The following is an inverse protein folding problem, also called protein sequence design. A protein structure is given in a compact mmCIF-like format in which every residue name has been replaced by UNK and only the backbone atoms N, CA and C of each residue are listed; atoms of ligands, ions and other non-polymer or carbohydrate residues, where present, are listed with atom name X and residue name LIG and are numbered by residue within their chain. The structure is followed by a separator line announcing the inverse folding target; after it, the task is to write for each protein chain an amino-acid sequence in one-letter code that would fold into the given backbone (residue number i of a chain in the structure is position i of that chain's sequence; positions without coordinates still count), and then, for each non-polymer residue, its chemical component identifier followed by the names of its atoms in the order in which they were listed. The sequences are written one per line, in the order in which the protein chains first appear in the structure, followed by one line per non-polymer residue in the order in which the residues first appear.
data_IF_108940236404
#
_entry.id   IF_108940236404
#
_cell.length_a   1.000
_cell.length_b   1.000
_cell.length_c   1.000
_cell.angle_alpha   90.00
_cell.angle_beta   90.00
_cell.angle_gamma   90.00
#
_symmetry.space_group_name_H-M   'P 1'
#
loop_
_entity.id
_entity.type
_entity.pdbx_description
1 polymer ?
#
# COMPACT_ATOMS: atom_id res chain seq x y z
N UNK A 1 -17.66 11.64 -19.00
CA UNK A 1 -16.44 11.99 -18.18
C UNK A 1 -15.62 10.55 -18.39
N UNK A 2 -14.31 11.44 -19.21
CA UNK A 2 -13.27 10.93 -19.67
C UNK A 2 -12.84 10.20 -18.61
N UNK A 3 -12.41 8.54 -19.27
CA UNK A 3 -11.82 7.56 -18.63
C UNK A 3 -10.48 8.10 -19.33
N UNK A 4 -9.51 8.39 -17.92
CA UNK A 4 -7.99 8.07 -18.30
C UNK A 4 -7.61 7.36 -18.90
N UNK A 5 -7.76 7.06 -20.56
CA UNK A 5 -6.98 5.89 -21.01
C UNK A 5 -5.47 5.61 -21.10
N UNK A 6 -4.96 4.34 -20.94
CA UNK A 6 -3.58 4.56 -20.67
C UNK A 6 -3.21 3.90 -21.99
N UNK A 7 -2.31 4.34 -22.73
CA UNK A 7 -2.08 4.13 -24.04
C UNK A 7 -0.45 4.04 -24.41
N UNK A 8 0.00 3.38 -25.70
CA UNK A 8 1.15 3.31 -25.58
C UNK A 8 1.79 4.44 -26.48
N UNK A 9 2.55 4.52 -26.13
CA UNK A 9 3.21 6.29 -26.43
C UNK A 9 3.81 5.47 -28.18
N UNK A 10 3.49 6.74 -28.93
CA UNK A 10 3.45 6.42 -30.96
C UNK A 10 5.01 6.38 -30.79
N UNK A 11 5.75 6.73 -30.02
CA UNK A 11 7.67 7.09 -30.57
C UNK A 11 7.89 5.62 -29.51
N UNK A 12 7.30 5.14 -28.27
CA UNK A 12 7.82 3.39 -28.00
C UNK A 12 7.84 2.49 -28.99
N UNK A 13 8.76 1.73 -29.30
CA UNK A 13 8.94 0.87 -29.48
C UNK A 13 8.97 -0.56 -28.65
N UNK A 14 8.84 -0.08 -27.30
CA UNK A 14 9.34 -1.25 -26.66
C UNK A 14 7.61 -1.50 -25.98
N UNK A 15 6.76 -3.13 -25.64
CA UNK A 15 5.91 -3.23 -25.43
C UNK A 15 5.65 -2.97 -23.80
N UNK A 16 6.71 -2.63 -23.35
CA UNK A 16 6.32 -2.27 -21.60
C UNK A 16 6.38 -0.87 -21.11
N UNK A 17 6.90 -0.15 -22.30
CA UNK A 17 6.56 1.54 -21.49
C UNK A 17 4.81 1.99 -22.08
N UNK A 18 4.42 2.92 -21.32
CA UNK A 18 2.67 3.41 -21.22
C UNK A 18 2.59 4.63 -20.58
N UNK A 19 1.97 5.39 -21.18
CA UNK A 19 2.03 6.05 -20.85
C UNK A 19 -0.15 6.93 -20.82
N UNK A 20 -0.32 8.17 -19.77
CA UNK A 20 -1.83 8.60 -19.53
C UNK A 20 -1.58 10.49 -20.05
N UNK A 21 -2.64 11.00 -20.67
CA UNK A 21 -2.50 11.83 -21.29
C UNK A 21 -1.88 13.27 -20.20
N UNK A 22 -1.37 12.66 -18.90
CA UNK A 22 -0.51 13.59 -18.00
C UNK A 22 0.95 13.56 -18.22
N UNK A 23 0.90 12.52 -18.90
CA UNK A 23 2.66 12.13 -19.27
C UNK A 23 2.78 10.70 -18.57
N UNK A 24 2.55 10.48 -17.38
CA UNK A 24 3.30 9.37 -16.31
C UNK A 24 3.64 8.44 -17.38
N UNK A 25 5.03 8.06 -16.96
CA UNK A 25 5.03 6.80 -17.26
C UNK A 25 5.05 5.78 -17.07
N UNK A 26 4.77 4.59 -17.50
CA UNK A 26 4.47 3.74 -16.46
C UNK A 26 5.57 2.07 -17.24
N UNK A 27 5.98 1.27 -16.25
CA UNK A 27 7.39 0.11 -16.98
C UNK A 27 6.12 -0.97 -15.89
N UNK A 28 5.49 -1.67 -17.53
CA UNK A 28 4.89 -3.19 -16.68
C UNK A 28 5.78 -4.41 -16.56
N UNK A 29 7.47 -4.55 -16.83
CA UNK A 29 7.67 -6.12 -16.66
C UNK A 29 8.52 -5.67 -15.15
N UNK A 30 7.43 -6.96 -14.38
CA UNK A 30 8.81 -7.58 -13.55
C UNK A 30 9.54 -8.48 -14.50
N UNK A 31 11.18 -8.46 -14.00
CA UNK A 31 11.86 -9.81 -14.48
C UNK A 31 11.40 -10.87 -14.31
N UNK A 32 10.86 -11.91 -15.13
CA UNK A 32 10.99 -13.47 -15.33
C UNK A 32 11.68 -13.80 -14.24
N UNK A 33 11.53 -14.48 -13.20
CA UNK A 33 11.99 -15.38 -12.43
C UNK A 33 11.83 -16.55 -13.27
N UNK A 34 12.86 -17.04 -14.23
CA UNK A 34 13.12 -18.32 -14.45
C UNK A 34 13.50 -19.66 -13.73
N UNK A 35 12.45 -20.50 -13.51
CA UNK A 35 12.82 -21.97 -12.50
C UNK A 35 12.89 -21.41 -10.88
N UNK A 36 11.93 -21.78 -10.51
CA UNK A 36 11.82 -21.94 -8.65
C UNK A 36 13.44 -22.71 -8.10
N UNK A 37 14.23 -21.99 -8.06
CA UNK A 37 15.06 -23.05 -7.11
C UNK A 37 14.69 -22.09 -6.16
N UNK A 38 14.31 -23.28 -5.22
CA UNK A 38 14.51 -23.02 -3.90
C UNK A 38 15.48 -22.72 -3.06
N UNK A 39 16.14 -21.28 -3.16
CA UNK A 39 17.31 -21.59 -2.33
C UNK A 39 16.71 -21.18 -0.39
N UNK A 40 17.52 -21.71 0.30
CA UNK A 40 17.21 -21.96 2.02
C UNK A 40 18.60 -20.53 2.05
N UNK A 41 18.31 -19.12 2.17
CA UNK A 41 18.67 -18.07 3.03
C UNK A 41 18.83 -17.97 4.34
N UNK A 42 19.57 -18.12 4.80
CA UNK A 42 20.20 -18.70 6.14
C UNK A 42 20.22 -16.94 6.92
N UNK A 43 19.56 -16.27 7.34
CA UNK A 43 19.32 -14.72 7.46
C UNK A 43 20.60 -14.33 8.58
N UNK A 44 21.69 -13.32 8.87
CA UNK A 44 22.57 -13.28 9.63
C UNK A 44 21.83 -12.52 11.15
N UNK A 45 22.68 -12.66 12.54
CA UNK A 45 22.10 -12.04 13.18
C UNK A 45 22.20 -10.68 12.84
N UNK A 46 21.20 -9.78 12.83
CA UNK A 46 20.97 -8.48 12.69
C UNK A 46 20.89 -7.54 13.61
N UNK A 47 21.74 -7.78 14.63
CA UNK A 47 21.67 -7.61 15.86
C UNK A 47 22.62 -6.53 16.03
N UNK A 48 21.39 -5.19 16.78
CA UNK A 48 22.15 -3.98 16.62
C UNK A 48 22.65 -3.69 18.16
N UNK A 49 24.27 -3.22 18.54
CA UNK A 49 25.08 -2.78 19.40
C UNK A 49 23.85 -2.85 20.78
N UNK A 50 24.99 -3.28 21.91
CA UNK A 50 24.46 -2.89 23.04
C UNK A 50 24.43 -1.63 23.67
N UNK A 51 25.47 -1.10 22.60
CA UNK A 51 25.24 0.60 22.85
C UNK A 51 24.22 1.29 22.04
N UNK A 52 23.60 0.51 21.06
CA UNK A 52 22.75 0.83 20.54
C UNK A 52 21.47 1.66 21.34
N UNK A 53 20.74 3.11 20.80
CA UNK A 53 19.90 3.26 21.57
C UNK A 53 18.37 2.58 21.26
N UNK A 54 18.00 1.93 22.65
CA UNK A 54 16.93 1.15 22.71
C UNK A 54 15.67 1.77 21.93
N UNK A 55 15.06 1.20 20.77
CA UNK A 55 14.11 1.75 19.69
C UNK A 55 12.97 2.21 21.22
N UNK A 56 12.46 3.72 20.39
CA UNK A 56 11.06 3.90 21.85
C UNK A 56 10.14 3.51 21.02
N UNK A 57 9.30 3.31 21.86
CA UNK A 57 7.68 3.06 21.33
C UNK A 57 7.23 4.16 21.60
N UNK A 58 6.20 4.70 20.93
CA UNK A 58 5.28 5.68 21.29
C UNK A 58 4.15 5.08 22.27
N UNK A 59 3.99 5.82 23.56
CA UNK A 59 3.25 5.34 24.82
C UNK A 59 1.79 5.36 24.20
N UNK A 60 1.19 6.34 23.00
CA UNK A 60 0.00 6.32 22.87
C UNK A 60 0.04 4.57 21.87
N UNK A 61 0.85 3.83 21.64
CA UNK A 61 0.14 2.88 20.59
C UNK A 61 -0.89 1.71 21.32
N UNK A 62 -1.48 1.75 22.44
CA UNK A 62 -2.24 0.81 23.02
C UNK A 62 -3.73 1.65 22.25
N UNK A 63 -3.76 2.67 22.61
CA UNK A 63 -4.78 3.89 22.84
C UNK A 63 -5.25 3.57 20.96
N UNK A 64 -4.32 3.98 20.03
CA UNK A 64 -4.52 3.80 18.44
C UNK A 64 -5.39 2.28 17.97
N UNK A 65 -4.87 1.25 18.86
CA UNK A 65 -4.90 0.27 18.42
C UNK A 65 -6.63 -0.18 17.77
N UNK A 66 -7.65 0.47 18.41
CA UNK A 66 -8.73 1.27 17.72
C UNK A 66 -9.28 1.20 16.06
N UNK A 67 -7.92 1.94 15.54
CA UNK A 67 -7.71 2.56 14.28
C UNK A 67 -7.86 0.74 13.46
N UNK A 68 -7.12 -0.28 13.78
CA UNK A 68 -7.39 -1.80 13.14
C UNK A 68 -8.98 -2.02 12.93
N UNK A 69 -9.52 -1.91 14.40
CA UNK A 69 -10.70 -1.89 13.88
C UNK A 69 -11.78 -1.22 13.17
N UNK A 70 -11.77 0.23 12.83
CA UNK A 70 -12.16 0.59 11.92
C UNK A 70 -11.63 0.70 10.44
N UNK A 71 -10.24 0.29 10.02
CA UNK A 71 -10.17 -0.04 8.86
C UNK A 71 -10.67 -1.25 8.65
N UNK A 72 -10.91 -2.13 9.02
CA UNK A 72 -11.29 -3.66 9.06
C UNK A 72 -13.05 -3.51 8.96
N UNK A 73 -14.05 -2.53 9.59
CA UNK A 73 -15.23 -2.37 9.08
C UNK A 73 -15.19 -1.43 7.95
N UNK A 74 -14.26 -0.25 7.08
CA UNK A 74 -14.47 0.30 6.12
C UNK A 74 -13.82 -0.73 4.99
N UNK A 75 -13.08 -2.05 4.98
CA UNK A 75 -12.41 -2.60 4.33
C UNK A 75 -13.57 -4.01 3.87
N UNK A 76 -14.56 -4.35 4.74
CA UNK A 76 -15.55 -5.34 4.75
C UNK A 76 -14.65 -6.71 5.42
N UNK A 77 -13.25 -6.81 6.02
CA UNK A 77 -12.30 -7.50 6.19
C UNK A 77 -13.02 -8.90 6.80
N UNK A 78 -14.34 -8.75 7.47
CA UNK A 78 -14.96 -9.66 8.20
C UNK A 78 -13.50 -11.16 9.09
N UNK A 79 -13.47 -12.18 8.42
CA UNK A 79 -12.41 -13.30 8.79
C UNK A 79 -11.42 -13.03 8.62
N UNK A 80 -10.90 -12.40 7.88
CA UNK A 80 -9.72 -11.81 7.44
C UNK A 80 -8.87 -10.55 8.16
N UNK A 81 -9.74 -10.46 9.37
CA UNK A 81 -9.49 -9.19 10.34
C UNK A 81 -8.30 -9.88 11.54
N UNK A 82 -8.37 -11.00 11.68
CA UNK A 82 -7.84 -11.94 12.51
C UNK A 82 -5.78 -11.75 12.29
N UNK A 83 -6.14 -12.31 10.83
CA UNK A 83 -4.59 -12.26 10.19
C UNK A 83 -4.27 -10.74 10.14
N UNK A 84 -4.89 -10.17 9.43
CA UNK A 84 -4.49 -8.82 10.00
C UNK A 84 -4.07 -8.13 11.05
N UNK A 85 -4.49 -8.27 12.31
CA UNK A 85 -4.25 -8.10 13.56
C UNK A 85 -2.86 -8.40 13.67
N UNK A 86 -2.49 -9.37 13.37
CA UNK A 86 -1.38 -10.53 13.49
C UNK A 86 -0.11 -9.47 13.54
N UNK A 87 -0.22 -8.74 12.36
CA UNK A 87 0.27 -7.56 11.83
C UNK A 87 1.09 -6.51 12.94
N UNK A 88 0.43 -6.37 13.77
CA UNK A 88 0.64 -5.47 14.47
C UNK A 88 0.87 -4.20 14.16
N UNK A 89 0.45 -3.39 12.85
CA UNK A 89 0.75 -2.68 12.41
C UNK A 89 0.56 -1.08 13.52
N UNK A 90 0.10 -1.39 14.39
CA UNK A 90 0.00 0.13 15.44
C UNK A 90 1.28 -0.20 16.32
N UNK A 91 1.97 -1.29 16.14
CA UNK A 91 3.61 -1.18 16.94
C UNK A 91 4.11 -0.63 16.48
N UNK A 92 4.34 -1.17 14.55
CA UNK A 92 5.30 -0.50 13.91
C UNK A 92 4.93 0.94 13.80
N UNK A 93 3.98 1.28 13.64
CA UNK A 93 3.64 2.98 13.83
C UNK A 93 4.16 3.80 15.07
N UNK A 94 3.66 3.06 16.08
CA UNK A 94 4.28 3.42 17.17
C UNK A 94 5.82 3.43 17.41
N UNK A 95 6.84 2.72 16.69
CA UNK A 95 7.99 2.61 16.11
C UNK A 95 8.61 3.66 15.13
N UNK A 96 7.79 4.40 14.04
CA UNK A 96 8.11 5.17 13.47
C UNK A 96 7.96 6.76 14.14
N UNK A 97 7.09 6.73 15.02
CA UNK A 97 6.75 7.80 15.41
C UNK A 97 6.80 8.38 17.10
N UNK A 98 7.72 7.75 17.75
CA UNK A 98 7.80 7.35 18.92
C UNK A 98 7.33 9.00 19.90
N UNK A 99 7.59 10.12 18.82
CA UNK A 99 7.31 11.57 20.15
C UNK A 99 6.22 11.84 19.74
N UNK A 100 5.23 11.43 18.60
CA UNK A 100 3.68 12.10 18.00
C UNK A 100 2.81 11.97 19.16
N UNK A 101 1.96 12.73 18.84
CA UNK A 101 1.15 12.82 19.80
C UNK A 101 -0.51 11.91 18.91
N UNK A 102 -1.56 11.67 19.63
CA UNK A 102 -2.71 10.64 18.91
C UNK A 102 -2.41 11.06 17.72
N UNK A 103 -3.06 12.26 17.14
CA UNK A 103 -3.60 12.55 15.81
C UNK A 103 -2.97 12.51 14.66
N UNK A 104 -1.53 12.52 14.91
CA UNK A 104 -0.35 12.35 13.33
C UNK A 104 -0.56 10.66 13.35
N UNK A 105 0.15 9.53 15.39
CA UNK A 105 0.22 8.54 15.02
C UNK A 105 -1.41 7.40 15.08
N UNK A 106 -2.37 8.39 14.70
CA UNK A 106 -3.36 7.82 13.56
C UNK A 106 -3.73 7.73 12.64
N UNK A 107 -3.28 9.02 12.13
CA UNK A 107 -3.42 9.34 10.82
C UNK A 107 -1.84 8.45 9.80
N UNK A 108 -0.66 8.36 10.53
CA UNK A 108 0.39 7.22 9.67
C UNK A 108 -0.19 6.00 9.99
N UNK A 109 -1.26 5.67 10.67
CA UNK A 109 -1.68 4.22 11.37
C UNK A 109 -2.50 3.67 9.97
N UNK A 110 -3.65 4.82 9.28
CA UNK A 110 -4.73 4.94 8.58
C UNK A 110 -3.60 4.58 7.12
N UNK A 111 -2.75 5.04 7.38
CA UNK A 111 -1.71 5.46 6.13
C UNK A 111 -1.53 4.25 5.75
N UNK A 112 -1.00 3.71 6.89
CA UNK A 112 0.32 2.36 6.73
C UNK A 112 -0.63 0.91 6.52
N UNK A 113 -1.96 1.59 7.10
CA UNK A 113 -3.48 0.13 6.81
C UNK A 113 -3.45 0.30 5.06
N UNK A 114 -3.97 1.66 4.64
CA UNK A 114 -4.08 1.31 3.31
C UNK A 114 -2.94 1.09 2.16
N UNK A 115 -1.76 1.31 2.91
CA UNK A 115 -0.38 0.53 1.62
C UNK A 115 -0.61 -0.34 1.93
N UNK A 116 -0.59 -1.42 2.69
CA UNK A 116 -0.67 -2.44 2.64
C UNK A 116 -1.66 -3.12 1.67
N UNK A 117 -3.12 -2.95 2.18
CA UNK A 117 -3.85 -3.75 1.87
C UNK A 117 -3.55 -2.96 -0.31
N UNK A 118 -3.43 -1.84 -0.33
CA UNK A 118 -3.11 -1.09 -1.66
C UNK A 118 -2.44 -2.44 -2.32
N UNK A 119 -1.05 -2.10 -1.70
CA UNK A 119 0.08 -2.84 -2.41
C UNK A 119 0.15 -4.31 -2.21
N UNK A 120 -0.63 -5.09 -1.45
CA UNK A 120 -1.24 -7.00 -1.46
C UNK A 120 -1.66 -7.05 -2.93
N UNK A 121 -2.72 -5.90 -3.63
CA UNK A 121 -3.42 -6.24 -4.49
C UNK A 121 -2.97 -6.37 -5.95
N UNK A 122 -1.42 -6.03 -5.72
CA UNK A 122 -0.76 -5.86 -6.93
C UNK A 122 0.34 -7.08 -6.73
N UNK A 123 0.77 -7.57 -5.70
CA UNK A 123 1.55 -8.79 -5.11
C UNK A 123 0.84 -9.90 -5.39
N UNK A 124 -0.26 -10.24 -4.91
CA UNK A 124 -1.09 -11.51 -4.93
C UNK A 124 -2.34 -11.04 -4.51
N UNK A 125 -2.83 -10.19 -5.49
CA UNK A 125 -4.06 -9.71 -5.65
C UNK A 125 -5.08 -9.58 -6.68
N UNK A 126 -5.60 -8.81 -6.99
CA UNK A 126 -6.40 -8.59 -8.43
C UNK A 126 -5.80 -8.32 -9.77
N UNK A 127 -4.67 -7.55 -9.02
CA UNK A 127 -3.95 -7.03 -10.33
C UNK A 127 -2.63 -8.09 -10.76
N UNK A 128 -2.48 -8.88 -9.85
CA UNK A 128 -0.90 -9.58 -9.90
C UNK A 128 -1.29 -10.42 -11.59
N UNK A 129 0.43 -9.71 -12.34
CA UNK A 129 -0.09 -10.38 -13.33
C UNK A 129 -1.06 -9.38 -14.31
N UNK A 130 -1.82 -8.42 -14.20
CA UNK A 130 -2.50 -7.74 -14.99
C UNK A 130 -1.86 -6.00 -15.15
N UNK A 131 -0.73 -5.93 -15.73
CA UNK A 131 -0.07 -4.38 -15.71
C UNK A 131 -1.08 -3.42 -15.88
N UNK A 132 -1.53 -3.76 -17.10
CA UNK A 132 -2.58 -2.45 -17.67
C UNK A 132 -3.68 -2.45 -16.99
N UNK A 133 -4.59 -2.89 -16.03
CA UNK A 133 -5.34 -2.93 -14.66
C UNK A 133 -5.00 -2.18 -13.74
N UNK A 134 -3.81 -2.57 -13.38
CA UNK A 134 -3.09 -2.00 -12.30
C UNK A 134 -2.71 -0.86 -12.33
N UNK A 135 -2.08 -0.40 -13.45
CA UNK A 135 -2.00 0.88 -14.26
C UNK A 135 -3.09 2.26 -14.20
N UNK A 136 -4.46 1.45 -14.26
CA UNK A 136 -5.83 2.09 -14.53
C UNK A 136 -5.86 2.40 -13.41
N UNK A 137 -5.95 1.71 -11.76
CA UNK A 137 -5.91 1.78 -10.71
C UNK A 137 -4.85 2.60 -10.34
N UNK A 138 -3.95 3.01 -10.46
CA UNK A 138 -3.12 3.96 -9.65
C UNK A 138 -3.05 5.49 -10.49
N UNK A 139 -3.46 5.50 -11.49
CA UNK A 139 -3.95 6.85 -12.42
C UNK A 139 -5.42 7.46 -11.09
N UNK A 140 -6.50 6.14 -11.45
CA UNK A 140 -7.40 6.77 -10.44
C UNK A 140 -7.23 7.00 -9.33
N UNK A 141 -6.19 6.24 -9.05
CA UNK A 141 -6.09 6.46 -7.09
C UNK A 141 -5.28 7.94 -6.59
N UNK A 142 -4.61 8.28 -8.19
CA UNK A 142 -3.55 9.73 -8.09
C UNK A 142 -4.61 10.49 -8.46
N UNK A 143 -5.26 10.82 -9.11
CA UNK A 143 -6.70 11.93 -9.43
C UNK A 143 -7.39 11.60 -8.18
N UNK A 144 -7.94 11.40 -7.52
CA UNK A 144 -8.78 11.18 -6.38
C UNK A 144 -7.44 11.75 -5.23
N UNK A 145 -6.49 12.39 -5.44
CA UNK A 145 -5.58 12.91 -4.90
C UNK A 145 -5.54 14.16 -4.90
N UNK A 146 -6.08 14.70 -6.17
CA UNK A 146 -6.18 16.22 -6.17
C UNK A 146 -7.18 16.80 -5.70
N UNK A 147 -7.71 17.78 -5.59
CA UNK A 147 -8.78 18.86 -5.23
C UNK A 147 -10.03 18.53 -6.26
N UNK A 148 -9.52 18.00 -7.75
CA UNK A 148 -10.40 18.51 -8.82
C UNK A 148 -11.32 16.96 -9.29
N UNK A 149 -11.58 16.03 -8.27
CA UNK A 149 -11.58 14.64 -8.89
C UNK A 149 -13.55 14.42 -8.08
N UNK A 150 -14.18 14.32 -8.32
CA UNK A 150 -15.77 13.43 -7.90
C UNK A 150 -15.51 12.89 -6.75
N UNK A 151 -16.33 12.98 -6.11
CA UNK A 151 -16.30 11.67 -4.64
C UNK A 151 -16.68 10.54 -5.39
N UNK A 152 -15.93 9.65 -5.09
CA UNK A 152 -16.68 7.77 -5.52
C UNK A 152 -17.55 7.39 -5.06
N UNK A 153 -18.26 6.76 -5.02
CA UNK A 153 -19.00 6.11 -3.90
C UNK A 153 -18.32 4.60 -2.98
N UNK A 154 -17.83 4.47 -1.66
CA UNK A 154 -17.54 3.73 -1.03
C UNK A 154 -17.94 2.22 -1.29
N UNK A 155 -18.96 1.88 -2.21
CA UNK A 155 -19.61 0.68 -2.54
C UNK A 155 -18.42 -0.15 -3.75
N UNK A 156 -18.46 1.35 -4.64
CA UNK A 156 -17.38 1.23 -5.54
C UNK A 156 -15.54 0.85 -5.02
N UNK A 157 -15.44 1.53 -4.42
CA UNK A 157 -13.94 1.41 -4.25
C UNK A 157 -13.35 1.98 -2.74
N UNK A 158 -13.64 0.51 -1.81
CA UNK A 158 -13.69 1.37 -0.16
C UNK A 158 -12.29 1.06 0.60
N UNK A 159 -11.37 1.14 -0.13
CA UNK A 159 -9.92 1.31 -0.22
C UNK A 159 -9.72 2.53 -0.30
N UNK A 160 -10.34 3.53 -1.42
CA UNK A 160 -10.52 5.11 -1.54
C UNK A 160 -10.85 5.79 -0.55
N UNK A 161 -11.10 5.18 0.44
CA UNK A 161 -12.15 6.17 1.83
C UNK A 161 -11.58 5.55 3.04
N UNK A 162 -10.20 5.05 3.13
CA UNK A 162 -9.39 4.98 4.24
C UNK A 162 -8.71 6.40 4.71
#
# INVERSE_FOLDING_TARGET
MSHATVEKPATSTDDQIWTNEDRLVLLLDLPELEGEEKMMVKLPNLYKSILATPRKVNPLWEKVKDTDLWVSEKLGLGKAFQKFAEIETPLLCSAMLPNASEQPLRAILEWMSWVMFFDDRYDRGDFEGKPIEAAEEIIETLAILDDDHPPIPVEENALRHL
#
